data_IF_886706900766
#
_entry.id   IF_886706900766
#
_cell.length_a   1.000
_cell.length_b   1.000
_cell.length_c   1.000
_cell.angle_alpha   90.00
_cell.angle_beta   90.00
_cell.angle_gamma   90.00
#
_symmetry.space_group_name_H-M   'P 1'
#
loop_
_entity.id
_entity.type
_entity.pdbx_description
1 polymer ?
#
# COMPACT_ATOMS: atom_id res chain seq x y z
N UNK A 1 -17.11 30.52 -6.28
CA UNK A 1 -15.92 31.06 -4.86
C UNK A 1 -16.98 30.72 -3.94
N UNK A 2 -17.47 29.38 -3.84
CA UNK A 2 -17.91 28.92 -2.97
C UNK A 2 -17.55 29.31 -1.32
N UNK A 3 -17.97 30.49 -0.78
CA UNK A 3 -18.09 31.27 0.84
C UNK A 3 -18.17 30.04 1.38
N UNK A 4 -17.87 28.99 1.83
CA UNK A 4 -18.35 28.33 3.38
C UNK A 4 -19.05 29.44 4.11
N UNK A 5 -20.34 29.27 4.25
CA UNK A 5 -21.13 29.25 5.63
C UNK A 5 -20.67 28.96 6.48
N UNK A 6 -20.17 30.09 7.22
CA UNK A 6 -19.45 29.47 8.69
C UNK A 6 -20.34 28.99 9.81
N UNK A 7 -21.96 29.43 9.63
CA UNK A 7 -22.46 28.86 10.36
C UNK A 7 -22.86 27.67 10.29
N UNK A 8 -22.88 26.87 8.77
CA UNK A 8 -23.11 25.40 8.69
C UNK A 8 -21.70 24.79 8.66
N UNK A 9 -20.35 25.09 8.94
CA UNK A 9 -19.68 24.43 9.02
C UNK A 9 -19.48 23.07 9.99
N UNK A 10 -19.81 23.40 10.84
CA UNK A 10 -20.01 22.10 12.19
C UNK A 10 -20.83 21.02 11.67
N UNK A 11 -21.95 21.58 11.04
CA UNK A 11 -23.28 20.42 10.30
C UNK A 11 -23.11 19.70 9.11
N UNK A 12 -22.35 21.06 8.51
CA UNK A 12 -21.28 20.27 7.04
C UNK A 12 -20.29 19.56 7.29
N UNK A 13 -19.43 19.33 8.32
CA UNK A 13 -18.35 18.56 8.90
C UNK A 13 -18.97 17.19 9.24
N UNK A 14 -20.22 17.09 10.34
CA UNK A 14 -20.59 16.15 10.43
C UNK A 14 -21.32 15.43 9.68
N UNK A 15 -22.15 15.90 8.74
CA UNK A 15 -21.91 15.20 7.15
C UNK A 15 -21.56 14.19 6.56
N UNK A 16 -20.73 15.33 6.21
CA UNK A 16 -19.16 14.48 5.79
C UNK A 16 -18.52 13.19 6.38
N UNK A 17 -18.51 14.00 7.73
CA UNK A 17 -17.86 12.70 8.39
C UNK A 17 -19.59 11.38 8.36
N UNK A 18 -20.14 11.52 7.36
CA UNK A 18 -20.89 10.54 8.01
C UNK A 18 -21.84 9.75 9.11
N UNK A 19 -21.84 11.21 10.06
CA UNK A 19 -23.13 11.16 11.00
C UNK A 19 -23.92 10.84 10.86
N UNK A 20 -25.40 10.46 11.38
CA UNK A 20 -26.39 10.59 11.02
C UNK A 20 -27.45 11.44 12.09
N UNK A 21 -27.77 12.55 10.76
CA UNK A 21 -28.00 14.07 11.11
C UNK A 21 -29.74 13.59 11.08
N UNK A 22 -30.07 15.01 11.85
CA UNK A 22 -31.86 14.56 12.07
C UNK A 22 -32.65 15.42 10.48
N UNK A 23 -33.71 15.20 9.58
CA UNK A 23 -34.15 15.89 8.95
C UNK A 23 -34.09 16.90 9.03
N UNK A 24 -34.12 18.07 10.10
CA UNK A 24 -34.06 19.46 10.34
C UNK A 24 -32.82 19.41 9.93
N UNK A 25 -31.58 19.00 10.78
CA UNK A 25 -30.15 19.21 10.08
C UNK A 25 -29.94 19.07 8.66
N UNK A 26 -30.08 18.78 8.06
CA UNK A 26 -30.09 18.33 6.44
C UNK A 26 -31.17 18.78 5.57
N UNK A 27 -32.10 19.06 5.76
CA UNK A 27 -32.60 20.61 5.15
C UNK A 27 -32.42 21.80 5.60
N UNK A 28 -31.30 21.82 6.77
CA UNK A 28 -30.15 23.49 7.25
C UNK A 28 -29.49 23.15 5.92
N UNK A 29 -28.89 22.16 5.51
CA UNK A 29 -27.61 21.89 5.08
C UNK A 29 -28.25 21.96 3.35
N UNK A 30 -29.38 22.51 2.97
CA UNK A 30 -30.31 21.62 1.78
C UNK A 30 -29.94 20.43 1.31
N UNK A 31 -29.87 19.11 1.96
CA UNK A 31 -29.47 18.02 1.82
C UNK A 31 -30.40 16.77 1.81
N UNK A 32 -30.87 16.14 1.09
CA UNK A 32 -32.20 15.10 1.19
C UNK A 32 -32.36 13.80 2.09
N UNK A 33 -30.60 13.40 2.12
CA UNK A 33 -30.34 12.08 2.89
C UNK A 33 -28.52 11.96 3.46
N UNK A 34 -28.17 11.34 4.56
CA UNK A 34 -27.66 10.65 5.05
C UNK A 34 -26.44 10.53 4.10
N UNK A 35 -25.20 9.87 4.36
CA UNK A 35 -23.97 9.18 3.69
C UNK A 35 -23.54 8.36 3.52
N UNK A 36 -25.15 7.32 3.41
CA UNK A 36 -25.18 5.69 2.83
C UNK A 36 -25.36 5.47 1.88
N UNK A 37 -25.82 6.07 0.79
CA UNK A 37 -26.24 5.67 -0.18
C UNK A 37 -24.48 6.31 -1.52
N UNK A 38 -24.12 5.28 -2.38
CA UNK A 38 -23.11 5.26 -3.32
C UNK A 38 -23.11 6.48 -4.22
N UNK A 39 -24.20 7.07 -4.17
CA UNK A 39 -23.83 8.58 -5.10
C UNK A 39 -23.80 9.56 -3.88
N UNK A 40 -24.02 9.58 -2.93
CA UNK A 40 -23.17 10.71 -1.41
C UNK A 40 -21.98 10.42 -0.99
N UNK A 41 -21.99 9.21 -1.33
CA UNK A 41 -19.90 9.06 -0.69
C UNK A 41 -19.51 9.59 -2.00
N UNK A 42 -20.04 9.09 -3.54
CA UNK A 42 -18.86 9.56 -4.42
C UNK A 42 -18.85 11.73 -4.80
N UNK A 43 -20.23 11.67 -4.22
CA UNK A 43 -20.33 13.59 -3.96
C UNK A 43 -19.41 13.82 -3.22
N UNK A 44 -19.13 12.93 -2.04
CA UNK A 44 -18.12 13.80 -0.86
C UNK A 44 -16.49 13.44 -1.09
N UNK A 45 -16.24 12.60 -2.16
CA UNK A 45 -15.24 12.26 -2.58
C UNK A 45 -14.87 13.20 -3.60
N UNK A 46 -15.63 13.87 -4.49
CA UNK A 46 -15.70 14.87 -5.70
C UNK A 46 -15.30 15.90 -4.59
N UNK A 47 -16.14 16.39 -3.94
CA UNK A 47 -15.95 17.88 -2.48
C UNK A 47 -14.66 18.15 -2.40
N UNK A 48 -13.94 16.59 -1.89
CA UNK A 48 -12.37 16.53 -0.88
C UNK A 48 -11.91 17.00 -2.05
N UNK A 49 -11.92 16.35 -3.39
CA UNK A 49 -10.75 16.25 -4.75
C UNK A 49 -10.81 17.58 -5.08
N UNK A 50 -12.00 18.45 -4.91
CA UNK A 50 -11.87 19.42 -6.12
C UNK A 50 -11.61 20.85 -4.62
N UNK A 51 -11.40 20.52 -3.30
CA UNK A 51 -11.30 21.72 -2.64
C UNK A 51 -9.89 21.00 -2.00
N UNK A 52 -8.95 20.10 -2.60
CA UNK A 52 -7.16 19.75 -2.08
C UNK A 52 -6.79 20.43 -3.10
N UNK A 53 -6.09 21.26 -3.01
CA UNK A 53 -4.79 21.77 -3.58
C UNK A 53 -3.84 20.75 -4.39
N UNK A 54 -4.30 20.08 -4.14
CA UNK A 54 -3.47 18.10 -4.19
C UNK A 54 -3.39 17.06 -5.10
N UNK A 55 -3.25 16.30 -5.46
CA UNK A 55 -3.68 14.89 -5.91
C UNK A 55 -3.70 14.20 -5.19
N UNK A 56 -5.26 13.32 -4.72
CA UNK A 56 -5.29 12.34 -4.53
C UNK A 56 -4.57 10.89 -4.83
N UNK A 57 -4.07 9.76 -4.32
CA UNK A 57 -3.61 8.99 -4.42
C UNK A 57 -4.13 7.79 -3.78
N UNK A 58 -5.13 7.13 -4.69
CA UNK A 58 -5.63 5.65 -4.58
C UNK A 58 -4.60 4.63 -4.24
N UNK A 59 -4.76 3.88 -3.89
CA UNK A 59 -3.64 2.48 -3.87
C UNK A 59 -4.40 1.91 -3.45
N UNK A 60 -4.70 0.58 -4.08
CA UNK A 60 -5.83 -0.59 -3.59
C UNK A 60 -4.56 -1.21 -4.01
N UNK A 61 -4.58 -2.34 -2.68
CA UNK A 61 -3.57 -3.71 -2.97
C UNK A 61 -4.45 -5.15 -2.77
N UNK A 62 -4.64 -6.21 -3.04
CA UNK A 62 -5.45 -7.49 -2.85
C UNK A 62 -6.84 -7.26 -3.46
N UNK A 63 -6.72 -6.58 -5.05
CA UNK A 63 -8.07 -6.14 -5.57
C UNK A 63 -9.20 -7.76 -5.64
N UNK A 64 -8.68 -8.63 -5.41
CA UNK A 64 -9.22 -9.78 -5.89
C UNK A 64 -9.91 -10.33 -4.75
N UNK A 65 -9.48 -9.80 -3.47
CA UNK A 65 -10.26 -10.31 -2.14
C UNK A 65 -11.91 -10.20 -1.96
N UNK A 66 -12.49 -9.11 -3.05
CA UNK A 66 -14.11 -9.56 -2.95
C UNK A 66 -14.53 -10.42 -3.44
N UNK A 67 -14.01 -11.17 -4.74
CA UNK A 67 -13.70 -12.19 -5.54
C UNK A 67 -13.66 -13.40 -4.58
N UNK A 68 -12.83 -13.58 -3.40
CA UNK A 68 -12.75 -14.76 -2.15
C UNK A 68 -13.91 -14.19 -1.37
N UNK A 69 -14.70 -12.91 -1.11
CA UNK A 69 -15.50 -12.97 0.31
C UNK A 69 -16.96 -13.42 -0.49
N UNK A 70 -16.76 -12.85 -1.66
CA UNK A 70 -18.19 -12.59 -2.17
C UNK A 70 -18.68 -13.29 -3.78
N UNK A 71 -17.25 -13.50 -4.43
CA UNK A 71 -17.88 -14.37 -5.53
C UNK A 71 -17.49 -13.20 -6.68
N UNK A 72 -17.43 -13.36 -8.21
CA UNK A 72 -17.56 -12.59 -9.25
C UNK A 72 -18.21 -11.50 -9.26
N UNK A 73 -19.29 -11.57 -8.91
CA UNK A 73 -20.23 -10.36 -8.90
C UNK A 73 -19.50 -9.50 -7.83
N UNK A 74 -18.81 -9.49 -6.52
CA UNK A 74 -18.76 -8.33 -6.32
C UNK A 74 -17.21 -7.76 -6.46
N UNK A 75 -16.43 -8.69 -7.34
CA UNK A 75 -15.18 -8.34 -7.95
C UNK A 75 -15.62 -7.13 -9.12
N UNK A 76 -16.84 -7.96 -10.17
CA UNK A 76 -17.79 -6.85 -11.07
C UNK A 76 -17.97 -5.57 -10.35
N UNK A 77 -18.72 -5.41 -9.69
CA UNK A 77 -19.22 -4.22 -8.41
C UNK A 77 -17.70 -3.39 -8.55
N UNK A 78 -17.14 -3.96 -7.84
CA UNK A 78 -15.63 -3.16 -7.57
C UNK A 78 -14.80 -2.13 -8.76
N UNK A 79 -14.89 -3.48 -9.43
CA UNK A 79 -14.52 -2.49 -10.69
C UNK A 79 -15.08 -1.42 -11.82
N UNK A 80 -16.97 -2.01 -11.48
CA UNK A 80 -17.50 -0.77 -11.66
C UNK A 80 -17.17 0.40 -10.99
N UNK A 81 -16.84 0.48 -10.03
CA UNK A 81 -16.79 1.94 -8.93
C UNK A 81 -15.23 2.65 -8.86
N UNK A 82 -14.46 1.07 -9.15
CA UNK A 82 -13.31 2.34 -9.68
C UNK A 82 -13.71 3.03 -11.64
N UNK A 83 -14.58 2.26 -12.01
CA UNK A 83 -14.09 2.88 -13.31
C UNK A 83 -15.20 4.28 -13.69
N UNK A 84 -16.22 4.40 -12.00
CA UNK A 84 -16.89 5.48 -11.91
C UNK A 84 -16.20 6.56 -11.03
N UNK A 85 -15.35 6.07 -9.81
CA UNK A 85 -14.35 7.19 -9.40
C UNK A 85 -13.42 7.75 -10.55
N UNK A 86 -12.56 7.02 -11.63
CA UNK A 86 -11.80 7.33 -12.25
C UNK A 86 -12.49 8.23 -13.86
N UNK A 87 -13.73 7.92 -13.87
CA UNK A 87 -14.77 9.04 -14.86
C UNK A 87 -15.20 10.31 -14.34
N UNK A 88 -15.52 10.46 -13.26
CA UNK A 88 -16.66 11.22 -12.24
C UNK A 88 -15.30 12.21 -11.30
N UNK A 89 -14.41 11.60 -10.61
CA UNK A 89 -13.41 12.15 -9.11
C UNK A 89 -12.64 12.84 -10.58
N UNK A 90 -11.81 14.29 -10.45
CA UNK A 90 -10.95 14.76 -11.05
C UNK A 90 -9.68 14.78 -9.94
N UNK A 91 -8.73 15.34 -10.69
CA UNK A 91 -7.71 15.40 -9.42
C UNK A 91 -7.06 13.97 -8.52
N UNK A 92 -7.30 13.16 -9.00
CA UNK A 92 -7.24 11.60 -8.86
C UNK A 92 -6.37 10.86 -9.28
N UNK A 93 -5.47 9.48 -8.69
CA UNK A 93 -4.76 8.83 -9.64
C UNK A 93 -4.74 7.51 -8.83
N UNK A 94 -5.20 6.43 -9.36
CA UNK A 94 -5.47 5.23 -8.91
C UNK A 94 -4.41 4.38 -9.42
N UNK A 95 -3.83 3.42 -8.45
CA UNK A 95 -2.61 2.59 -8.33
C UNK A 95 -3.02 1.25 -7.73
N UNK A 96 -3.28 -0.36 -8.58
CA UNK A 96 -3.23 -1.29 -8.28
C UNK A 96 -2.46 -1.77 -8.24
N UNK A 97 -2.43 -2.84 -6.90
CA UNK A 97 -1.19 -3.78 -7.10
C UNK A 97 -1.93 -5.02 -6.95
N UNK A 98 -1.48 -6.29 -7.62
CA UNK A 98 -2.05 -7.47 -7.73
C UNK A 98 -1.16 -8.56 -8.18
N UNK A 99 -1.16 -10.03 -7.93
CA UNK A 99 -0.28 -10.69 -7.93
C UNK A 99 -0.46 -11.24 -9.67
N UNK A 100 0.36 -11.32 -10.36
CA UNK A 100 0.63 -11.62 -11.60
C UNK A 100 -0.31 -12.62 -12.45
N UNK A 101 -0.51 -14.01 -11.71
CA UNK A 101 -0.94 -14.95 -11.59
C UNK A 101 -2.76 -14.55 -11.75
N UNK A 102 -2.95 -13.53 -10.93
CA UNK A 102 -4.41 -13.02 -10.72
C UNK A 102 -4.55 -12.23 -11.84
N UNK A 103 -3.77 -10.94 -12.02
CA UNK A 103 -4.39 -10.19 -13.49
C UNK A 103 -4.88 -10.46 -14.66
N UNK A 104 -4.53 -11.74 -15.20
CA UNK A 104 -5.45 -12.11 -16.54
C UNK A 104 -6.77 -12.41 -16.06
N UNK A 105 -7.44 -12.70 -15.09
CA UNK A 105 -8.47 -12.76 -14.71
C UNK A 105 -9.27 -11.40 -14.56
N UNK A 106 -8.99 -10.84 -13.64
CA UNK A 106 -9.06 -9.03 -13.68
C UNK A 106 -9.36 -8.63 -14.92
N UNK A 107 -8.56 -8.54 -15.84
CA UNK A 107 -8.71 -7.97 -17.03
C UNK A 107 -9.76 -8.84 -18.10
N UNK A 108 -10.14 -10.02 -17.70
CA UNK A 108 -11.45 -10.63 -18.41
C UNK A 108 -12.36 -10.08 -17.67
N UNK A 109 -12.56 -9.90 -16.47
CA UNK A 109 -13.88 -9.27 -15.96
C UNK A 109 -14.16 -7.85 -16.07
N UNK A 110 -13.09 -7.21 -16.35
CA UNK A 110 -13.07 -6.09 -16.48
C UNK A 110 -14.19 -5.41 -18.00
N UNK A 111 -14.75 -4.55 -17.96
CA UNK A 111 -15.55 -3.85 -18.78
C UNK A 111 -14.36 -3.53 -20.36
N UNK A 112 -14.52 -3.10 -21.76
CA UNK A 112 -14.08 -2.51 -22.33
C UNK A 112 -13.79 -1.37 -22.23
N UNK A 113 -14.72 -0.01 -21.41
CA UNK A 113 -14.02 0.72 -21.03
C UNK A 113 -13.47 1.07 -19.96
N UNK A 114 -13.67 0.17 -19.26
CA UNK A 114 -12.15 0.65 -17.67
C UNK A 114 -11.06 0.24 -18.61
N UNK A 115 -10.75 -1.46 -19.14
CA UNK A 115 -9.56 -1.45 -19.78
C UNK A 115 -9.04 -0.20 -20.64
N UNK A 116 -9.71 0.09 -21.77
CA UNK A 116 -9.06 1.17 -22.56
C UNK A 116 -8.57 2.42 -21.83
N UNK A 117 -8.75 2.61 -20.13
CA UNK A 117 -8.45 3.86 -19.48
C UNK A 117 -7.33 3.21 -19.22
N UNK A 118 -6.90 1.92 -18.43
CA UNK A 118 -5.82 1.63 -17.70
C UNK A 118 -4.51 1.81 -18.73
N UNK A 119 -3.32 2.33 -18.18
CA UNK A 119 -2.42 2.29 -18.52
C UNK A 119 -1.46 1.22 -18.38
N UNK A 120 -0.46 0.46 -19.42
CA UNK A 120 0.41 -0.84 -19.67
C UNK A 120 0.85 -1.06 -18.06
N UNK A 121 0.39 -2.62 -17.71
CA UNK A 121 0.59 -3.42 -16.55
C UNK A 121 2.50 -2.90 -16.39
N UNK A 122 2.91 -2.96 -15.65
CA UNK A 122 4.00 -3.13 -15.02
C UNK A 122 4.08 -3.61 -13.80
N UNK A 123 5.58 -4.83 -14.63
CA UNK A 123 5.79 -6.46 -13.41
C UNK A 123 7.10 -5.33 -12.56
N UNK A 124 6.87 -5.68 -11.33
CA UNK A 124 7.61 -5.56 -10.04
C UNK A 124 9.17 -6.26 -10.85
N UNK A 125 10.32 -5.89 -10.75
CA UNK A 125 11.47 -6.52 -10.42
C UNK A 125 11.34 -8.20 -9.72
N UNK A 126 11.98 -9.03 -9.71
CA UNK A 126 12.49 -9.74 -8.10
C UNK A 126 13.22 -9.66 -7.73
N UNK A 127 13.46 -9.59 -6.43
CA UNK A 127 14.37 -9.04 -5.58
C UNK A 127 15.90 -9.48 -6.15
N UNK A 128 16.49 -9.62 -6.07
CA UNK A 128 18.01 -9.77 -6.32
C UNK A 128 18.33 -9.93 -5.03
N UNK A 129 20.09 -10.87 -5.24
CA UNK A 129 20.87 -10.89 -3.87
C UNK A 129 21.84 -9.77 -4.04
N UNK A 130 21.84 -8.96 -4.77
CA UNK A 130 22.48 -7.62 -5.00
C UNK A 130 21.38 -6.42 -4.24
N UNK A 131 20.22 -6.83 -4.74
CA UNK A 131 19.64 -5.25 -3.80
C UNK A 131 19.61 -6.47 -2.45
N UNK A 132 19.29 -6.85 -2.00
CA UNK A 132 19.50 -7.57 -0.51
C UNK A 132 20.88 -6.88 0.21
N UNK A 133 21.92 -7.10 -0.34
CA UNK A 133 23.12 -6.80 0.04
C UNK A 133 23.29 -5.33 0.14
N UNK A 134 22.66 -4.35 -1.33
CA UNK A 134 22.73 -3.30 -0.68
C UNK A 134 21.38 -2.64 0.03
N UNK A 135 20.43 -2.96 0.04
CA UNK A 135 19.24 -2.99 0.99
C UNK A 135 19.96 -3.06 2.71
N UNK A 136 20.70 -4.31 2.84
CA UNK A 136 21.17 -4.79 3.81
C UNK A 136 22.17 -3.42 4.66
N UNK A 137 23.15 -2.97 3.46
CA UNK A 137 24.49 -2.12 3.74
C UNK A 137 23.57 -0.88 4.22
N UNK A 138 23.06 -0.36 3.40
CA UNK A 138 22.31 1.03 3.48
C UNK A 138 21.37 1.31 4.98
N UNK A 139 20.91 -0.40 5.20
CA UNK A 139 20.06 -0.10 6.58
C UNK A 139 21.13 -0.20 7.85
N UNK A 140 22.54 -0.83 8.04
CA UNK A 140 23.24 -1.08 8.77
C UNK A 140 23.53 0.57 8.80
N UNK A 141 24.29 1.33 7.49
CA UNK A 141 24.76 2.18 7.40
C UNK A 141 23.70 3.42 8.18
N UNK A 142 22.74 3.60 8.10
CA UNK A 142 21.54 4.55 8.95
C UNK A 142 21.52 4.34 10.52
N UNK A 143 21.62 2.89 10.79
CA UNK A 143 21.52 2.68 11.95
C UNK A 143 23.02 2.97 12.56
N UNK A 144 24.25 2.93 12.15
CA UNK A 144 25.70 3.13 12.54
C UNK A 144 25.53 5.19 12.89
N UNK A 145 24.95 5.87 11.58
CA UNK A 145 24.42 6.89 11.43
C UNK A 145 23.78 7.59 12.85
N UNK A 146 22.33 6.77 12.74
CA UNK A 146 21.44 7.56 13.71
C UNK A 146 21.80 7.18 15.12
N UNK A 147 23.02 6.23 15.52
CA UNK A 147 23.28 6.20 16.91
C UNK A 147 24.64 6.38 17.74
N UNK A 148 25.05 7.25 16.18
CA UNK A 148 26.33 8.08 16.48
C UNK A 148 27.51 7.40 16.86
N UNK A 149 27.72 6.08 16.16
CA UNK A 149 28.69 5.31 16.53
C UNK A 149 29.44 5.70 14.73
N UNK A 150 30.91 4.93 14.85
CA UNK A 150 31.44 4.97 12.93
C UNK A 150 31.63 3.67 12.64
N UNK A 151 30.63 3.33 11.70
CA UNK A 151 30.56 2.46 10.46
C UNK A 151 31.70 1.90 10.44
N UNK A 152 31.37 0.69 10.36
CA UNK A 152 32.53 -0.50 9.92
C UNK A 152 32.83 -0.48 8.73
N UNK A 153 34.63 -0.60 8.58
CA UNK A 153 34.81 -0.54 7.38
C UNK A 153 34.34 -1.68 5.97
N UNK A 154 33.68 -2.56 7.01
CA UNK A 154 33.02 -3.65 5.82
C UNK A 154 31.84 -3.50 6.07
N UNK A 155 30.86 -2.99 4.87
CA UNK A 155 29.88 -3.00 4.93
C UNK A 155 28.50 -3.56 5.20
N UNK A 156 28.71 -4.92 5.33
CA UNK A 156 28.06 -5.74 5.27
C UNK A 156 27.90 -6.28 7.30
N UNK A 157 29.09 -5.96 7.77
CA UNK A 157 29.19 -6.19 9.57
C UNK A 157 27.29 -5.76 9.89
N UNK A 158 27.17 -6.48 10.88
CA UNK A 158 27.83 -7.59 11.70
C UNK A 158 27.61 -8.85 10.80
N UNK A 159 27.10 -9.32 9.59
CA UNK A 159 26.76 -9.91 8.99
C UNK A 159 28.32 -10.58 8.61
N UNK A 160 27.99 -11.54 7.07
CA UNK A 160 29.12 -11.63 6.10
C UNK A 160 28.20 -11.58 4.66
N UNK A 161 29.43 -11.42 3.45
CA UNK A 161 28.56 -12.08 1.99
C UNK A 161 28.09 -13.22 2.70
N UNK A 162 28.70 -14.42 2.63
CA UNK A 162 28.17 -15.97 2.44
C UNK A 162 26.78 -15.79 2.91
N UNK A 163 26.61 -15.43 4.56
CA UNK A 163 25.34 -15.51 5.63
C UNK A 163 24.61 -14.65 4.72
N UNK A 164 24.72 -13.88 4.12
CA UNK A 164 23.69 -12.83 3.36
C UNK A 164 23.28 -13.74 1.65
N UNK A 165 23.94 -14.26 1.08
CA UNK A 165 23.95 -15.27 0.36
C UNK A 165 23.36 -16.26 0.66
N UNK A 166 23.56 -17.13 2.18
CA UNK A 166 22.46 -18.04 2.42
C UNK A 166 20.86 -17.62 2.76
N UNK A 167 21.19 -16.48 3.26
CA UNK A 167 19.67 -15.74 3.79
C UNK A 167 18.71 -16.02 1.98
N UNK A 168 19.12 -14.99 1.36
CA UNK A 168 18.68 -14.86 0.05
C UNK A 168 18.37 -16.79 -0.54
N UNK A 169 19.12 -17.51 -0.38
CA UNK A 169 18.87 -18.77 -1.28
C UNK A 169 17.61 -19.26 -0.67
N UNK A 170 17.59 -19.58 0.95
CA UNK A 170 16.91 -19.85 1.92
C UNK A 170 15.15 -19.01 1.98
N UNK A 171 14.82 -17.75 1.42
CA UNK A 171 13.72 -17.27 1.10
C UNK A 171 13.67 -16.89 -0.26
N UNK A 172 14.53 -17.23 -1.12
CA UNK A 172 14.63 -17.28 -2.58
C UNK A 172 14.01 -15.86 -2.70
N UNK A 173 14.79 -15.13 -2.86
CA UNK A 173 14.24 -13.61 -3.28
C UNK A 173 13.20 -12.87 -2.10
N UNK A 174 12.53 -13.27 -1.52
CA UNK A 174 11.62 -13.07 -0.73
C UNK A 174 12.12 -11.52 -0.02
N UNK A 175 11.66 -10.64 -0.22
CA UNK A 175 12.25 -9.38 0.85
C UNK A 175 11.91 -9.41 2.03
N UNK A 176 10.47 -9.67 2.31
CA UNK A 176 9.88 -9.71 3.89
C UNK A 176 11.05 -10.62 4.66
N UNK A 177 11.09 -11.59 3.68
CA UNK A 177 11.61 -12.92 4.85
C UNK A 177 13.02 -12.82 4.69
N UNK A 178 13.33 -12.52 3.72
CA UNK A 178 15.10 -12.08 4.16
C UNK A 178 15.31 -10.80 5.11
N UNK A 179 14.72 -9.83 5.18
CA UNK A 179 15.09 -9.06 6.18
C UNK A 179 14.91 -9.53 7.75
N UNK A 180 13.60 -10.55 7.99
CA UNK A 180 13.02 -10.91 8.58
C UNK A 180 14.47 -12.28 9.30
N UNK A 181 15.40 -12.63 8.31
CA UNK A 181 16.24 -13.58 8.63
C UNK A 181 18.02 -12.99 9.03
N UNK A 182 17.66 -11.60 8.61
CA UNK A 182 18.69 -10.67 8.43
C UNK A 182 18.86 -10.06 10.20
N UNK A 183 17.65 -9.67 10.35
CA UNK A 183 17.65 -9.07 11.88
C UNK A 183 17.90 -10.44 12.87
N UNK A 184 16.93 -11.54 12.97
CA UNK A 184 17.29 -12.94 13.67
C UNK A 184 18.73 -13.39 14.37
N UNK A 185 19.41 -13.21 12.73
CA UNK A 185 21.20 -13.46 12.75
C UNK A 185 21.97 -12.23 13.13
N UNK A 186 21.67 -10.96 13.19
CA UNK A 186 21.92 -9.98 14.05
C UNK A 186 21.87 -10.08 15.40
N UNK A 187 20.57 -10.22 15.50
CA UNK A 187 19.66 -10.22 17.36
C UNK A 187 20.62 -11.21 17.97
N UNK A 188 21.27 -12.61 17.25
CA UNK A 188 21.71 -13.42 17.84
C UNK A 188 23.27 -13.48 17.81
N UNK A 189 24.10 -12.23 17.11
CA UNK A 189 25.08 -12.37 16.64
C UNK A 189 25.25 -11.34 18.01
N UNK A 190 24.82 -10.38 18.19
CA UNK A 190 24.66 -9.37 19.43
C UNK A 190 24.56 -9.38 20.60
N UNK A 191 23.47 -10.89 20.83
CA UNK A 191 23.35 -11.62 21.87
C UNK A 191 24.44 -12.67 22.28
N UNK A 192 25.44 -12.93 21.60
CA UNK A 192 26.79 -13.71 21.93
C UNK A 192 25.94 -15.46 21.58
N UNK A 193 24.99 -15.28 21.25
CA UNK A 193 24.10 -16.89 21.26
C UNK A 193 25.06 -17.68 20.10
N UNK A 194 25.34 -16.82 19.28
CA UNK A 194 26.18 -17.74 18.07
C UNK A 194 27.34 -16.97 17.40
N UNK A 195 27.95 -17.78 17.15
CA UNK A 195 28.87 -16.66 16.13
C UNK A 195 28.51 -17.02 14.59
N UNK A 196 29.34 -15.94 13.45
CA UNK A 196 28.76 -16.18 12.16
C UNK A 196 29.47 -17.55 11.66
N UNK A 197 30.07 -18.24 12.14
CA UNK A 197 30.39 -19.44 11.93
C UNK A 197 29.91 -20.59 12.37
N UNK A 198 28.99 -20.57 12.68
CA UNK A 198 28.40 -20.96 13.87
C UNK A 198 26.67 -21.45 12.59
N UNK A 199 26.71 -19.56 12.22
CA UNK A 199 25.05 -19.67 12.01
C UNK A 199 24.78 -19.63 10.16
N UNK A 200 26.76 -20.31 9.92
CA UNK A 200 27.08 -20.49 8.57
C UNK A 200 26.39 -22.38 8.57
N UNK A 201 26.45 -22.89 9.77
CA UNK A 201 26.72 -24.46 9.41
C UNK A 201 25.15 -24.36 9.47
N UNK A 202 24.16 -23.82 10.72
CA UNK A 202 23.06 -23.94 10.58
C UNK A 202 22.04 -23.54 10.05
N UNK A 203 22.84 -23.08 8.88
CA UNK A 203 22.01 -22.01 7.46
C UNK A 203 22.18 -23.15 6.60
N UNK A 204 23.17 -24.19 6.41
CA UNK A 204 23.55 -25.16 5.02
C UNK A 204 22.75 -26.02 5.44
N UNK A 205 21.91 -26.81 6.67
CA UNK A 205 20.86 -27.68 6.88
C UNK A 205 19.54 -27.26 6.44
#
# INVERSE_FOLDING_TARGET
>A
TYQLDKNKKNLAERWLLGEDLEDEELRELGINSVVEEDDVCLSLIKIITENLDRVLILYFDEIESPYRMLGEVAERKFLEIIKRLYNEVKGLVITIAVLKEIWPRIIEIADAPLRSRMEPEQELKPFSLNDLKIFFSKSMEAFWEDNNLNPPLYPLFPLNEKLIELIYEKTKGNPRNSIKLCRRFIDKIVMEEMTVDELLEVGAD
#
